data_IF_248166465896
#
_entry.id   IF_248166465896
#
_cell.length_a   1.000
_cell.length_b   1.000
_cell.length_c   1.000
_cell.angle_alpha   90.00
_cell.angle_beta   90.00
_cell.angle_gamma   90.00
#
_symmetry.space_group_name_H-M   'P 1'
#
loop_
_entity.id
_entity.type
_entity.pdbx_description
1 polymer ?
#
# COMPACT_ATOMS: atom_id res chain seq x y z
N UNK A 1 -20.55 -11.54 -19.06
CA UNK A 1 -18.79 -10.55 -18.94
C UNK A 1 -19.60 -9.50 -18.02
N UNK A 2 -20.37 -9.49 -17.18
CA UNK A 2 -20.74 -8.08 -16.32
C UNK A 2 -19.70 -8.55 -15.85
N UNK A 3 -19.23 -9.50 -14.70
CA UNK A 3 -18.03 -8.96 -14.03
C UNK A 3 -16.76 -8.73 -14.08
N UNK A 4 -16.86 -8.53 -15.98
CA UNK A 4 -15.38 -7.69 -15.91
C UNK A 4 -15.48 -6.54 -15.60
N UNK A 5 -17.30 -6.20 -16.52
CA UNK A 5 -17.06 -4.85 -16.45
C UNK A 5 -17.28 -4.41 -15.12
N UNK A 6 -17.95 -4.85 -14.16
CA UNK A 6 -17.66 -4.29 -12.69
C UNK A 6 -16.30 -4.07 -12.29
N UNK A 7 -15.39 -4.86 -12.68
CA UNK A 7 -13.66 -4.70 -12.19
C UNK A 7 -13.35 -3.41 -12.84
N UNK A 8 -13.78 -3.12 -14.01
CA UNK A 8 -13.31 -1.87 -14.88
C UNK A 8 -14.23 -0.65 -14.40
N UNK A 9 -14.96 -0.89 -13.87
CA UNK A 9 -15.98 -0.06 -12.67
C UNK A 9 -15.51 0.87 -11.67
N UNK A 10 -14.49 0.13 -11.14
CA UNK A 10 -14.20 0.22 -9.44
C UNK A 10 -13.90 1.87 -9.67
N UNK A 11 -14.71 2.06 -8.18
CA UNK A 11 -14.55 3.13 -7.79
C UNK A 11 -14.30 3.53 -6.39
N UNK A 12 -12.79 4.15 -6.22
CA UNK A 12 -12.63 3.83 -4.39
C UNK A 12 -13.67 4.96 -3.68
N UNK A 13 -14.09 5.88 -3.88
CA UNK A 13 -15.32 6.53 -3.25
C UNK A 13 -16.45 6.00 -2.80
N UNK A 14 -16.83 4.50 -3.40
CA UNK A 14 -17.70 3.54 -3.29
C UNK A 14 -17.53 2.47 -2.28
N UNK A 15 -16.64 2.64 -1.67
CA UNK A 15 -15.49 1.74 -0.66
C UNK A 15 -16.95 1.47 0.61
N UNK A 16 -16.65 0.00 1.01
CA UNK A 16 -17.59 0.12 2.28
C UNK A 16 -17.08 -1.36 2.98
N UNK A 17 -16.99 -1.03 4.24
CA UNK A 17 -16.48 -1.96 5.06
C UNK A 17 -17.28 -3.25 5.09
N UNK A 18 -16.16 -3.91 5.61
CA UNK A 18 -16.79 -5.12 5.15
C UNK A 18 -18.18 -5.49 5.76
N UNK A 19 -18.95 -6.95 5.80
CA UNK A 19 -19.88 -6.94 6.28
C UNK A 19 -19.51 -7.72 8.08
N UNK A 20 -20.75 -7.28 9.11
CA UNK A 20 -19.87 -7.07 10.13
C UNK A 20 -19.11 -6.63 11.13
N UNK A 21 -18.31 -5.61 10.36
CA UNK A 21 -16.88 -4.69 11.19
C UNK A 21 -17.52 -3.08 10.84
N UNK A 22 -19.08 -2.74 10.51
CA UNK A 22 -19.57 -1.54 10.11
C UNK A 22 -19.30 -0.21 11.24
N UNK A 23 -19.95 -1.21 11.86
CA UNK A 23 -20.05 -0.60 13.55
C UNK A 23 -18.23 -0.37 14.32
N UNK A 24 -17.63 -0.85 13.84
CA UNK A 24 -15.94 -0.85 14.80
C UNK A 24 -15.71 0.65 14.69
N UNK A 25 -15.40 0.82 15.76
CA UNK A 25 -15.05 2.01 16.18
C UNK A 25 -13.75 2.82 15.78
N UNK A 26 -12.50 1.48 15.84
CA UNK A 26 -11.12 1.37 15.41
C UNK A 26 -11.19 1.83 13.84
N UNK A 27 -12.51 1.33 13.16
CA UNK A 27 -11.82 1.54 11.65
C UNK A 27 -12.82 3.02 11.12
N UNK A 28 -12.91 3.40 12.12
CA UNK A 28 -13.60 5.15 11.64
C UNK A 28 -12.47 5.56 10.24
N UNK A 29 -10.81 5.67 10.93
CA UNK A 29 -10.19 6.06 10.12
C UNK A 29 -10.12 5.46 8.51
N UNK A 30 -9.96 3.95 8.90
CA UNK A 30 -10.26 3.36 7.23
C UNK A 30 -11.48 3.94 6.65
N UNK A 31 -12.72 3.93 6.98
CA UNK A 31 -13.87 4.19 6.70
C UNK A 31 -14.00 6.11 5.93
N UNK A 32 -13.00 6.83 6.82
CA UNK A 32 -13.11 7.92 6.38
C UNK A 32 -11.70 8.73 5.07
N UNK A 33 -11.51 7.64 4.89
CA UNK A 33 -10.13 7.99 3.83
C UNK A 33 -10.44 8.32 2.65
N UNK A 34 -9.75 9.05 2.50
CA UNK A 34 -10.21 9.80 0.69
C UNK A 34 -9.95 8.62 -0.69
N UNK A 35 -9.21 7.75 -0.35
CA UNK A 35 -8.43 6.81 -1.29
C UNK A 35 -8.14 5.60 -0.80
N UNK A 36 -8.05 4.46 -1.50
CA UNK A 36 -7.67 3.02 -1.41
C UNK A 36 -6.07 2.79 -0.89
N UNK A 37 -5.38 3.57 -1.28
CA UNK A 37 -4.04 3.73 -0.22
C UNK A 37 -3.99 3.96 0.86
N UNK A 38 -4.65 5.32 1.37
CA UNK A 38 -5.23 5.80 2.39
C UNK A 38 -5.72 4.83 3.56
N UNK A 39 -6.74 4.58 2.75
CA UNK A 39 -7.49 3.30 3.86
C UNK A 39 -6.47 1.69 4.08
N UNK A 40 -4.98 1.54 3.34
CA UNK A 40 -3.93 0.67 3.61
C UNK A 40 -3.19 1.85 4.50
N UNK A 41 -2.87 2.77 4.49
CA UNK A 41 -2.54 3.38 5.60
C UNK A 41 -2.77 3.38 6.70
N UNK A 42 -4.12 3.04 7.03
CA UNK A 42 -5.20 3.97 8.39
C UNK A 42 -4.94 2.21 9.41
N UNK A 43 -5.12 0.99 8.25
CA UNK A 43 -5.67 0.05 8.47
C UNK A 43 -4.21 -0.41 9.52
N UNK A 44 -3.37 -0.62 8.21
CA UNK A 44 -1.69 -0.91 9.34
C UNK A 44 -1.28 -0.22 10.33
N UNK A 45 -1.63 1.14 10.45
CA UNK A 45 -1.70 2.00 11.56
C UNK A 45 -2.31 1.56 12.80
N UNK A 46 -3.37 1.08 12.62
CA UNK A 46 -4.37 0.74 13.45
C UNK A 46 -4.01 -0.55 14.09
N UNK A 47 -3.41 -1.84 13.41
CA UNK A 47 -2.91 -2.62 13.68
C UNK A 47 -1.57 -2.56 14.53
N UNK A 48 -0.23 -2.11 14.10
CA UNK A 48 0.84 -1.28 14.53
C UNK A 48 0.55 -0.98 16.21
N UNK A 49 -0.28 -0.14 16.01
CA UNK A 49 -0.55 1.04 17.38
C UNK A 49 -0.75 0.41 18.04
N UNK A 50 -0.54 0.45 19.47
CA UNK A 50 -1.33 0.05 21.19
C UNK A 50 -2.87 -0.02 20.96
N UNK A 51 -3.41 -1.25 21.35
CA UNK A 51 -4.31 -1.87 21.31
C UNK A 51 -5.40 -2.11 19.79
N UNK A 52 -3.91 -2.15 18.85
CA UNK A 52 -3.96 -3.06 17.35
C UNK A 52 -3.48 -4.47 17.84
N UNK A 53 -3.05 -4.91 16.76
CA UNK A 53 -2.85 -6.26 17.08
C UNK A 53 -1.56 -6.18 17.41
N UNK A 54 -1.43 -7.55 18.54
CA UNK A 54 -0.16 -7.56 19.78
C UNK A 54 0.82 -8.58 18.55
N UNK A 55 0.49 -9.02 18.09
CA UNK A 55 1.64 -9.64 17.11
C UNK A 55 2.33 -8.23 15.59
N UNK A 56 1.60 -7.71 15.57
CA UNK A 56 1.85 -6.80 14.55
C UNK A 56 2.42 -5.37 15.21
N UNK A 57 2.41 -5.71 16.15
CA UNK A 57 2.92 -4.42 17.27
C UNK A 57 3.97 -4.73 17.28
N UNK A 58 4.53 -5.64 17.44
CA UNK A 58 5.88 -6.59 17.98
C UNK A 58 6.79 -6.39 16.65
N UNK A 59 6.57 -6.13 15.23
CA UNK A 59 7.23 -6.37 14.05
C UNK A 59 8.24 -5.43 14.12
N UNK A 60 9.65 -5.89 13.59
CA UNK A 60 10.56 -4.84 13.18
C UNK A 60 10.86 -4.79 12.07
N UNK A 61 11.79 -4.22 11.73
CA UNK A 61 11.65 -4.29 9.82
C UNK A 61 12.66 -5.42 9.51
N UNK A 62 13.59 -6.00 10.40
CA UNK A 62 14.21 -6.56 10.22
C UNK A 62 13.16 -8.75 10.75
N UNK A 63 12.66 -8.09 11.45
CA UNK A 63 11.48 -9.39 11.59
C UNK A 63 10.65 -9.49 10.20
N UNK A 64 10.18 -8.53 9.91
CA UNK A 64 9.10 -8.40 8.03
C UNK A 64 9.84 -8.81 7.15
N UNK A 65 11.44 -9.01 7.34
CA UNK A 65 12.34 -9.45 6.08
C UNK A 65 11.43 -10.44 5.47
N UNK A 66 11.27 -11.40 6.16
CA UNK A 66 10.88 -12.92 5.51
C UNK A 66 9.71 -12.90 4.54
N UNK A 67 8.63 -12.16 5.50
CA UNK A 67 7.41 -12.05 5.17
C UNK A 67 7.78 -11.05 3.35
N UNK A 68 8.51 -10.03 3.01
CA UNK A 68 8.79 -9.32 1.84
C UNK A 68 9.17 -10.14 1.02
N UNK A 69 10.25 -11.04 1.04
CA UNK A 69 10.55 -12.46 0.12
C UNK A 69 9.69 -13.17 -0.15
N UNK A 70 9.03 -13.55 0.65
CA UNK A 70 7.76 -14.57 1.17
C UNK A 70 6.41 -14.05 -0.43
N UNK A 71 6.03 -12.86 -0.07
CA UNK A 71 5.05 -12.01 -0.95
C UNK A 71 5.28 -11.83 -2.16
N UNK A 72 6.71 -11.86 -2.16
CA UNK A 72 7.31 -11.13 -3.30
C UNK A 72 7.25 -12.35 -4.68
N UNK A 73 8.00 -13.75 -3.70
CA UNK A 73 7.71 -15.09 -4.80
C UNK A 73 6.47 -15.18 -4.68
N UNK A 74 5.32 -15.10 -4.35
CA UNK A 74 3.92 -15.77 -4.22
C UNK A 74 3.72 -14.66 -5.50
N UNK A 75 3.84 -13.33 -5.79
CA UNK A 75 3.30 -12.62 -6.97
C UNK A 75 4.07 -13.02 -8.15
N UNK A 76 5.35 -13.48 -8.03
CA UNK A 76 5.84 -13.86 -9.01
C UNK A 76 5.13 -15.19 -10.04
N UNK A 77 4.61 -16.40 -8.94
CA UNK A 77 4.35 -17.75 -9.31
C UNK A 77 2.58 -16.77 -9.56
N UNK A 78 2.14 -16.11 -9.26
CA UNK A 78 0.61 -15.63 -9.94
C UNK A 78 1.34 -14.78 -11.09
N UNK A 79 2.08 -14.65 -11.28
CA UNK A 79 2.06 -13.94 -13.10
C UNK A 79 2.44 -14.87 -13.74
N UNK A 80 3.64 -15.87 -13.23
CA UNK A 80 4.25 -17.08 -14.18
C UNK A 80 2.50 -18.29 -14.70
N UNK A 81 2.09 -18.56 -13.51
CA UNK A 81 0.48 -19.40 -14.04
C UNK A 81 -0.67 -18.21 -14.40
N UNK A 82 0.10 -16.87 -15.05
CA UNK A 82 -1.28 -16.50 -15.37
C UNK A 82 -2.15 -15.98 -14.43
N UNK A 83 -2.43 -16.11 -13.56
CA UNK A 83 -3.92 -16.03 -12.67
C UNK A 83 -3.84 -14.66 -12.05
N UNK A 84 -4.60 -13.87 -12.61
CA UNK A 84 -4.87 -12.29 -12.42
C UNK A 84 -5.95 -12.18 -11.29
N UNK A 85 -6.98 -12.92 -10.67
CA UNK A 85 -7.33 -12.95 -9.84
C UNK A 85 -5.77 -13.11 -8.26
N UNK A 86 -5.64 -14.09 -8.50
CA UNK A 86 -4.15 -14.27 -7.86
C UNK A 86 -2.77 -12.83 -7.61
N UNK A 87 -3.11 -12.53 -8.65
CA UNK A 87 -1.90 -11.28 -8.79
C UNK A 87 -2.46 -10.06 -7.70
N UNK A 88 -3.89 -9.90 -8.23
CA UNK A 88 -4.69 -9.21 -7.45
C UNK A 88 -4.51 -9.37 -5.94
N UNK A 89 -4.33 -10.39 -5.74
CA UNK A 89 -4.30 -10.30 -4.17
C UNK A 89 -2.45 -10.61 -3.80
N UNK A 90 -1.99 -11.47 -4.59
CA UNK A 90 -0.79 -11.19 -3.55
C UNK A 90 -0.10 -9.92 -4.03
N UNK A 91 -0.67 -8.70 -5.19
CA UNK A 91 -0.30 -7.62 -5.42
C UNK A 91 0.09 -6.94 -4.13
N UNK A 92 -1.19 -7.10 -3.78
CA UNK A 92 -1.74 -6.10 -2.60
C UNK A 92 -1.03 -6.76 -0.88
N UNK A 93 -0.56 -8.21 -1.60
CA UNK A 93 0.32 -8.26 0.00
C UNK A 93 1.76 -7.35 -0.22
N UNK A 94 2.16 -7.86 -1.19
CA UNK A 94 3.58 -6.64 -1.55
C UNK A 94 3.31 -5.27 -1.10
N UNK A 95 2.30 -4.97 -1.31
CA UNK A 95 2.16 -3.42 -1.05
C UNK A 95 2.38 -3.51 0.41
N UNK A 96 1.40 -4.41 1.05
CA UNK A 96 1.21 -4.36 2.23
C UNK A 96 2.96 -3.62 3.48
N UNK A 97 3.79 -5.05 2.49
CA UNK A 97 5.60 -5.31 3.15
C UNK A 97 5.65 -3.77 3.12
N UNK A 98 5.58 -2.83 1.83
CA UNK A 98 6.19 -1.75 1.78
C UNK A 98 5.73 -0.59 2.86
N UNK A 99 4.69 -1.12 3.14
CA UNK A 99 3.60 0.19 3.70
C UNK A 99 3.90 -0.07 5.51
N UNK A 100 3.73 -1.77 5.67
CA UNK A 100 4.35 -1.74 7.11
C UNK A 100 5.73 -2.08 7.33
N UNK A 101 6.42 -1.81 6.41
CA UNK A 101 7.78 -1.44 6.84
C UNK A 101 8.26 0.21 7.44
N UNK A 102 7.44 0.95 6.72
CA UNK A 102 7.36 2.28 6.66
C UNK A 102 6.39 2.94 7.90
N UNK A 103 5.60 1.99 8.28
CA UNK A 103 5.15 2.45 8.98
C UNK A 103 5.73 2.14 10.96
N UNK A 104 6.36 0.83 10.56
CA UNK A 104 7.60 0.77 11.80
C UNK A 104 8.41 1.61 11.86
N UNK A 105 9.24 2.34 10.87
CA UNK A 105 10.51 3.15 10.60
C UNK A 105 9.55 4.66 10.99
N UNK A 106 8.48 4.92 11.09
CA UNK A 106 7.64 5.61 12.07
C UNK A 106 8.12 6.07 13.48
N UNK A 107 8.65 4.50 13.86
CA UNK A 107 8.67 4.51 15.28
C UNK A 107 10.17 4.56 15.75
N UNK A 108 11.04 5.22 14.42
CA UNK A 108 12.17 5.06 15.02
C UNK A 108 12.66 6.28 15.54
N UNK A 109 13.44 6.33 16.95
CA UNK A 109 13.42 7.56 17.76
C UNK A 109 15.05 8.61 17.11
N UNK A 110 15.60 8.22 16.41
CA UNK A 110 16.81 8.72 15.20
C UNK A 110 16.32 9.42 14.12
N UNK A 111 15.63 8.70 13.45
CA UNK A 111 15.43 9.00 12.13
C UNK A 111 14.19 8.61 11.42
N UNK A 112 12.82 8.91 12.13
CA UNK A 112 11.70 8.19 11.77
C UNK A 112 11.30 9.18 9.96
N UNK A 113 10.39 7.85 9.80
CA UNK A 113 9.95 8.53 8.23
C UNK A 113 8.59 7.49 8.06
N UNK A 114 7.62 8.08 7.18
CA UNK A 114 6.92 7.24 6.84
C UNK A 114 6.82 6.98 5.53
N UNK A 115 5.68 6.38 5.29
CA UNK A 115 5.38 5.80 3.87
C UNK A 115 5.45 7.03 2.67
N UNK A 116 4.68 8.45 2.91
CA UNK A 116 4.18 9.33 2.15
C UNK A 116 5.50 10.07 1.57
N UNK A 117 6.46 9.94 2.50
CA UNK A 117 8.15 10.74 2.32
C UNK A 117 8.77 9.37 1.83
N UNK A 118 8.58 7.75 1.86
CA UNK A 118 8.91 7.05 0.74
C UNK A 118 8.34 7.22 -0.65
N UNK A 119 7.39 7.55 -0.81
CA UNK A 119 6.14 7.61 -1.90
C UNK A 119 6.62 9.03 -2.70
N UNK A 120 7.20 10.34 -1.92
CA UNK A 120 7.56 11.56 -2.02
C UNK A 120 8.75 11.32 -3.24
N UNK A 121 9.88 11.21 -2.11
CA UNK A 121 11.01 10.14 -2.69
C UNK A 121 10.88 9.93 -3.94
N UNK A 122 10.33 9.15 -4.10
CA UNK A 122 9.78 7.88 -5.36
C UNK A 122 9.81 8.55 -6.33
N UNK A 123 8.36 9.55 -6.43
CA UNK A 123 7.82 10.20 -7.28
C UNK A 123 9.20 11.37 -8.02
N UNK A 124 9.94 11.73 -6.87
CA UNK A 124 11.26 12.84 -7.16
C UNK A 124 12.20 12.02 -8.45
N UNK A 125 12.36 10.80 -7.69
CA UNK A 125 13.60 9.65 -8.41
C UNK A 125 12.94 9.62 -9.88
N UNK A 126 11.60 9.41 -10.02
CA UNK A 126 11.21 8.72 -11.11
C UNK A 126 11.01 9.98 -12.43
N UNK A 127 10.79 11.33 -11.52
CA UNK A 127 11.08 12.40 -12.46
C UNK A 127 12.01 12.82 -12.99
N UNK A 128 12.96 12.88 -11.92
CA UNK A 128 14.46 13.21 -12.60
C UNK A 128 15.16 12.13 -13.58
N UNK A 129 14.62 10.67 -13.43
CA UNK A 129 15.50 9.57 -14.09
C UNK A 129 14.65 9.64 -15.82
N UNK A 130 13.97 10.29 -15.67
CA UNK A 130 13.05 10.69 -17.12
C UNK A 130 12.93 12.29 -17.56
N UNK A 131 14.05 12.28 -17.83
CA UNK A 131 14.78 13.83 -18.32
C UNK A 131 13.93 14.34 -19.27
N UNK A 132 13.95 12.73 -20.43
CA UNK A 132 12.93 12.37 -21.88
C UNK A 132 11.87 13.05 -22.13
N UNK A 133 10.99 13.04 -20.76
CA UNK A 133 9.52 12.78 -20.92
C UNK A 133 9.22 14.49 -20.21
N UNK A 134 9.42 14.38 -19.06
CA UNK A 134 8.95 15.92 -18.19
C UNK A 134 9.96 17.14 -18.52
N UNK A 135 11.49 17.11 -18.70
CA UNK A 135 11.95 17.89 -19.02
C UNK A 135 12.11 18.98 -20.45
N UNK A 136 11.81 17.72 -21.33
CA UNK A 136 12.03 17.83 -22.64
C UNK A 136 10.50 18.81 -22.97
N UNK A 137 9.37 19.00 -22.61
CA UNK A 137 8.05 19.73 -22.64
C UNK A 137 8.55 20.81 -21.80
N UNK A 138 9.69 21.20 -21.19
CA UNK A 138 9.84 22.26 -20.59
C UNK A 138 10.41 23.52 -22.33
N UNK A 139 11.63 22.26 -22.40
CA UNK A 139 12.28 22.63 -23.65
C UNK A 139 11.63 22.97 -24.83
N UNK A 140 10.23 21.64 -25.27
CA UNK A 140 9.53 21.90 -26.26
C UNK A 140 8.85 23.22 -26.18
N UNK A 141 8.83 23.69 -25.12
CA UNK A 141 7.51 25.21 -24.91
C UNK A 141 8.71 26.11 -25.00
N UNK A 142 10.26 26.55 -25.14
CA UNK A 142 10.60 27.29 -25.36
C UNK A 142 10.96 27.57 -26.78
#
# INVERSE_FOLDING_TARGET
MSKMSDMTEYHASAYRLPSGFEHCSKLKPVAEAATALDRVKAVVDVLYSPGGCPWDGKQTNKSLLKNLLEETYEYVDAVETHDRDNMREELGDVLLQSVFQARVCESDTEDPFGIDEVADRLVNKLITRHPHVFAADDAGNS
#
